data_IF_390231193338
#
_entry.id   IF_390231193338
#
_cell.length_a   1.000
_cell.length_b   1.000
_cell.length_c   1.000
_cell.angle_alpha   90.00
_cell.angle_beta   90.00
_cell.angle_gamma   90.00
#
_symmetry.space_group_name_H-M   'P 1'
#
loop_
_entity.id
_entity.type
_entity.pdbx_description
1 polymer ?
#
# COMPACT_ATOMS: atom_id res chain seq x y z
N UNK A 1 -3.08 -18.14 -25.74
CA UNK A 1 -4.69 -18.23 -25.25
C UNK A 1 -4.48 -19.04 -24.16
N UNK A 2 -4.12 -18.53 -22.91
CA UNK A 2 -4.81 -17.54 -22.34
C UNK A 2 -4.07 -17.41 -20.97
N UNK A 3 -3.70 -15.83 -21.20
CA UNK A 3 -2.94 -15.09 -19.66
C UNK A 3 -4.20 -14.80 -18.89
N UNK A 4 -4.69 -15.75 -18.40
CA UNK A 4 -5.68 -15.33 -17.52
C UNK A 4 -5.22 -15.24 -16.02
N UNK A 5 -4.37 -15.81 -15.61
CA UNK A 5 -4.13 -16.10 -14.08
C UNK A 5 -3.68 -14.67 -13.02
N UNK A 6 -3.00 -13.65 -13.89
CA UNK A 6 -2.65 -12.88 -13.03
C UNK A 6 -3.48 -11.67 -12.01
N UNK A 7 -4.57 -11.38 -12.44
CA UNK A 7 -5.59 -10.74 -11.65
C UNK A 7 -5.83 -11.09 -10.57
N UNK A 8 -5.83 -12.49 -9.97
CA UNK A 8 -6.52 -13.57 -9.14
C UNK A 8 -4.93 -13.21 -8.03
N UNK A 9 -3.90 -13.64 -8.36
CA UNK A 9 -2.68 -13.23 -7.31
C UNK A 9 -2.78 -12.01 -7.14
N UNK A 10 -2.63 -11.04 -7.55
CA UNK A 10 -2.82 -9.58 -7.09
C UNK A 10 -3.78 -9.25 -6.15
N UNK A 11 -4.80 -9.85 -6.43
CA UNK A 11 -6.43 -9.47 -5.19
C UNK A 11 -5.69 -10.24 -4.25
N UNK A 12 -5.05 -11.76 -4.56
CA UNK A 12 -5.06 -12.36 -2.98
C UNK A 12 -3.76 -11.37 -2.48
N UNK A 13 -2.39 -11.20 -3.12
CA UNK A 13 -1.65 -10.25 -2.31
C UNK A 13 -2.29 -9.02 -1.68
N UNK A 14 -3.14 -8.23 -2.05
CA UNK A 14 -3.47 -6.88 -1.18
C UNK A 14 -4.57 -8.05 -0.13
N UNK A 15 -5.01 -8.70 -0.13
CA UNK A 15 -5.98 -8.92 0.90
C UNK A 15 -5.26 -9.50 2.16
N UNK A 16 -4.27 -10.69 1.84
CA UNK A 16 -3.93 -10.69 2.77
C UNK A 16 -2.67 -10.10 3.46
N UNK A 17 -2.17 -8.78 2.44
CA UNK A 17 -1.04 -7.72 2.98
C UNK A 17 -2.26 -7.10 3.60
N UNK A 18 -3.66 -6.33 3.52
CA UNK A 18 -4.64 -6.22 4.24
C UNK A 18 -5.04 -6.74 5.26
N UNK A 19 -5.02 -8.11 5.87
CA UNK A 19 -5.02 -8.46 7.02
C UNK A 19 -4.25 -8.55 7.53
N UNK A 20 -3.26 -8.56 7.40
CA UNK A 20 -1.88 -8.45 8.00
C UNK A 20 -1.98 -6.94 8.55
N UNK A 21 -1.89 -6.10 8.43
CA UNK A 21 -2.36 -4.90 8.49
C UNK A 21 -3.39 -4.55 9.78
N UNK A 22 -4.70 -4.83 9.19
CA UNK A 22 -5.93 -4.56 10.17
C UNK A 22 -6.09 -5.64 10.99
N UNK A 23 -5.03 -6.63 11.19
CA UNK A 23 -4.69 -7.46 12.75
C UNK A 23 -3.95 -6.06 13.66
N UNK A 24 -3.00 -5.20 12.91
CA UNK A 24 -2.54 -4.40 13.81
C UNK A 24 -2.96 -3.01 14.03
N UNK A 25 -3.81 -2.94 13.21
CA UNK A 25 -4.20 -1.80 13.60
C UNK A 25 -5.67 -1.54 14.34
N UNK A 26 -5.95 -3.18 14.39
CA UNK A 26 -7.37 -3.13 14.63
C UNK A 26 -8.65 -2.89 14.51
N UNK A 27 -8.40 -2.48 13.02
CA UNK A 27 -9.60 -2.22 12.25
C UNK A 27 -9.35 -1.98 10.77
N UNK A 28 -10.02 -2.06 9.59
CA UNK A 28 -10.23 -2.34 8.45
C UNK A 28 -9.52 -0.91 7.85
N UNK A 29 -9.02 -1.70 6.45
CA UNK A 29 -8.06 -0.74 5.87
C UNK A 29 -8.19 -0.79 4.48
N UNK A 30 -7.80 0.28 3.89
CA UNK A 30 -8.99 0.73 2.69
C UNK A 30 -7.63 0.15 1.61
N UNK A 31 -7.50 -0.38 1.08
CA UNK A 31 -6.34 -0.91 -0.13
C UNK A 31 -5.89 -0.34 -0.74
N UNK A 32 -6.44 0.75 -1.48
CA UNK A 32 -6.26 1.84 -2.19
C UNK A 32 -5.61 3.38 -1.27
N UNK A 33 -6.22 3.49 -0.58
CA UNK A 33 -5.79 4.43 0.71
C UNK A 33 -4.67 4.66 1.11
N UNK A 34 -4.11 6.14 1.35
CA UNK A 34 -2.61 5.89 1.43
C UNK A 34 -2.57 5.57 2.72
N UNK A 35 -1.19 4.78 3.18
CA UNK A 35 -0.31 4.45 4.68
C UNK A 35 -0.73 5.55 6.05
N UNK A 36 -0.43 6.50 5.31
CA UNK A 36 -0.69 8.06 6.40
C UNK A 36 -1.70 8.43 6.63
N UNK A 37 -2.57 8.46 5.52
CA UNK A 37 -3.94 8.90 5.79
C UNK A 37 -5.16 7.60 6.47
N UNK A 38 -4.77 6.52 6.69
CA UNK A 38 -5.32 5.34 7.35
C UNK A 38 -5.00 5.31 8.30
N UNK A 39 -3.86 5.93 8.84
CA UNK A 39 -2.91 6.52 10.42
C UNK A 39 -1.88 5.93 10.64
N UNK A 40 -1.22 4.84 9.90
CA UNK A 40 0.16 4.37 10.12
C UNK A 40 1.47 5.52 9.96
N UNK A 41 1.85 5.32 10.73
CA UNK A 41 3.27 5.98 11.11
C UNK A 41 4.37 5.41 10.15
N UNK A 42 5.73 6.18 10.90
CA UNK A 42 6.82 5.96 10.06
C UNK A 42 7.63 4.24 10.41
N UNK A 43 7.33 4.38 11.85
CA UNK A 43 7.14 3.18 12.85
C UNK A 43 6.54 2.20 12.30
N UNK A 44 5.66 2.09 12.27
CA UNK A 44 4.31 1.50 12.12
C UNK A 44 4.93 0.42 10.36
N UNK A 45 4.82 1.40 9.57
CA UNK A 45 5.80 1.02 8.07
C UNK A 45 6.92 0.54 7.48
N UNK A 46 8.15 0.62 9.00
CA UNK A 46 9.07 -0.18 8.87
C UNK A 46 8.98 -1.26 9.25
N UNK A 47 7.76 -1.37 10.28
CA UNK A 47 7.84 -2.60 11.00
C UNK A 47 6.94 -3.69 10.03
N UNK A 48 6.20 -3.00 8.82
CA UNK A 48 5.30 -3.77 8.22
C UNK A 48 6.35 -4.30 6.89
N UNK A 49 7.27 -3.05 6.38
CA UNK A 49 8.39 -3.87 5.65
C UNK A 49 8.85 -4.74 5.96
N UNK A 50 9.44 -4.89 7.16
CA UNK A 50 9.76 -6.17 7.87
C UNK A 50 8.79 -7.30 7.97
N UNK A 51 8.15 -7.17 8.07
CA UNK A 51 7.10 -8.45 8.45
C UNK A 51 6.86 -8.98 6.94
N UNK A 52 6.78 -8.08 5.91
CA UNK A 52 6.31 -8.44 4.18
C UNK A 52 7.47 -9.16 3.98
N UNK A 53 8.79 -8.56 3.77
CA UNK A 53 9.57 -9.26 3.58
C UNK A 53 9.86 -10.39 4.20
N UNK A 54 9.81 -10.61 5.34
CA UNK A 54 9.90 -11.86 6.01
C UNK A 54 9.06 -12.90 6.14
N UNK A 55 7.85 -12.36 5.56
CA UNK A 55 6.89 -13.71 5.13
C UNK A 55 6.70 -14.42 3.91
N UNK A 56 7.02 -13.35 3.27
CA UNK A 56 7.27 -13.62 1.37
C UNK A 56 8.14 -13.68 1.01
N UNK A 57 9.81 -13.80 2.01
CA UNK A 57 10.72 -14.39 1.61
C UNK A 57 11.42 -13.18 0.67
N UNK A 58 10.74 -12.02 0.27
CA UNK A 58 11.72 -11.34 -0.97
C UNK A 58 12.17 -9.85 -0.28
N UNK A 59 13.29 -9.98 -0.95
CA UNK A 59 13.89 -8.44 -0.84
C UNK A 59 13.32 -7.29 -1.51
N UNK A 60 12.62 -6.85 -0.69
CA UNK A 60 11.64 -5.72 -0.62
C UNK A 60 12.73 -4.34 -0.22
N UNK A 61 12.89 -3.03 -1.05
CA UNK A 61 13.52 -1.75 -0.59
C UNK A 61 12.73 -1.30 0.25
N UNK A 62 13.06 -0.63 1.59
CA UNK A 62 12.50 0.08 2.74
C UNK A 62 11.71 1.54 1.41
N UNK A 63 12.51 1.89 0.72
CA UNK A 63 12.09 2.82 0.23
C UNK A 63 10.46 2.76 -0.66
N UNK A 64 10.42 1.46 -0.88
CA UNK A 64 9.16 0.67 -1.75
C UNK A 64 7.48 0.89 -1.30
N UNK A 65 7.71 1.33 0.45
CA UNK A 65 6.84 2.07 0.93
C UNK A 65 6.57 3.37 0.94
N UNK A 66 7.29 4.24 0.65
CA UNK A 66 7.17 5.43 0.61
C UNK A 66 6.83 5.80 -0.93
N UNK A 67 7.24 5.14 -2.07
CA UNK A 67 6.80 4.83 -3.35
C UNK A 67 5.73 4.47 -3.45
N UNK A 68 5.38 3.72 -2.90
CA UNK A 68 3.91 3.10 -3.58
C UNK A 68 3.06 3.19 -1.69
N UNK A 69 2.65 4.48 -1.24
CA UNK A 69 1.92 4.27 -0.21
C UNK A 69 0.32 4.05 0.47
N UNK A 70 0.21 2.56 -0.47
CA UNK A 70 -1.07 1.73 -0.38
C UNK A 70 -0.80 0.52 -0.76
N UNK A 71 -1.64 -0.26 -0.16
CA UNK A 71 -1.86 -1.81 -0.31
C UNK A 71 -1.71 -2.48 -1.87
N UNK A 72 -2.51 -2.05 -2.76
CA UNK A 72 -2.83 -1.95 -3.98
C UNK A 72 -1.44 -1.47 -4.54
N UNK A 73 -0.87 -0.78 -4.64
CA UNK A 73 0.26 -0.46 -5.47
C UNK A 73 1.51 -1.27 -4.92
N UNK A 74 1.76 -1.89 -3.53
CA UNK A 74 2.62 -2.90 -2.93
C UNK A 74 2.44 -4.43 -3.41
N UNK A 75 1.29 -4.81 -3.25
CA UNK A 75 1.21 -5.83 -3.79
C UNK A 75 0.76 -5.81 -5.73
N UNK A 76 1.21 -4.89 -6.34
CA UNK A 76 1.11 -4.67 -7.81
C UNK A 76 2.78 -5.28 -7.93
N UNK A 77 3.47 -4.57 -7.03
CA UNK A 77 4.73 -4.66 -7.28
C UNK A 77 5.47 -5.98 -6.83
N UNK A 78 5.04 -6.67 -5.69
CA UNK A 78 5.11 -8.01 -5.20
C UNK A 78 4.89 -8.62 -6.32
N UNK A 79 3.57 -8.42 -7.10
CA UNK A 79 3.47 -9.83 -8.13
C UNK A 79 4.58 -9.46 -9.35
N UNK A 80 4.62 -8.38 -9.26
CA UNK A 80 5.59 -8.46 -10.73
C UNK A 80 7.07 -8.63 -10.46
N UNK A 81 7.10 -9.93 -8.72
CA UNK A 81 8.76 -10.08 -8.67
C UNK A 81 9.19 -9.37 -7.76
N UNK A 82 9.18 -8.50 -7.37
CA UNK A 82 9.62 -7.13 -6.39
C UNK A 82 10.48 -6.11 -7.38
N UNK A 83 10.52 -5.02 -6.36
CA UNK A 83 11.27 -3.91 -7.26
C UNK A 83 13.21 -4.36 -7.47
N UNK A 84 13.29 -4.78 -8.74
CA UNK A 84 15.14 -4.81 -8.78
C UNK A 84 15.59 -3.29 -8.23
N UNK A 85 16.45 -3.06 -7.07
CA UNK A 85 16.70 -1.95 -6.65
C UNK A 85 17.18 -0.66 -6.87
N UNK A 86 17.30 -1.04 -9.00
CA UNK A 86 17.61 -0.19 -9.61
C UNK A 86 16.56 0.88 -9.91
N UNK A 87 15.21 0.24 -9.82
CA UNK A 87 14.20 0.91 -10.82
C UNK A 87 13.67 2.03 -9.74
N UNK A 88 13.64 2.05 -8.62
CA UNK A 88 13.33 3.09 -7.43
C UNK A 88 13.80 4.88 -8.01
N UNK A 89 15.03 4.95 -8.10
CA UNK A 89 15.51 5.70 -8.63
C UNK A 89 15.14 6.46 -9.65
N UNK A 90 14.38 5.97 -10.50
CA UNK A 90 13.21 6.51 -11.91
C UNK A 90 12.01 7.08 -12.35
N UNK A 91 11.33 6.28 -10.98
CA UNK A 91 10.31 6.50 -10.46
C UNK A 91 9.73 7.86 -9.80
N UNK A 92 10.93 8.77 -9.44
CA UNK A 92 10.55 10.15 -8.91
C UNK A 92 9.32 11.14 -9.93
N UNK A 93 7.75 10.50 -9.20
CA UNK A 93 7.17 11.74 -9.71
C UNK A 93 6.41 11.54 -8.52
N UNK A 94 6.28 12.95 -7.76
CA UNK A 94 5.59 13.44 -6.92
C UNK A 94 4.35 13.02 -5.93
N UNK A 95 3.86 12.62 -4.87
CA UNK A 95 3.56 12.24 -4.73
C UNK A 95 1.93 13.63 -4.33
N UNK A 96 1.19 13.45 -5.85
CA UNK A 96 -0.03 14.17 -5.69
C UNK A 96 -0.63 13.62 -4.81
N UNK A 97 -1.21 12.90 -3.63
CA UNK A 97 -2.06 13.37 -2.46
C UNK A 97 -2.79 14.38 -2.86
N UNK A 98 -4.11 13.95 -3.58
CA UNK A 98 -5.17 14.18 -3.28
C UNK A 98 -6.07 14.81 -2.33
N UNK A 99 -6.00 16.48 -2.55
CA UNK A 99 -6.52 17.22 -0.97
C UNK A 99 -7.48 17.02 -1.13
N UNK A 100 -8.55 16.21 -2.20
CA UNK A 100 -9.99 16.51 -2.26
C UNK A 100 -11.25 16.18 -1.67
N UNK A 101 -10.78 15.30 -0.34
CA UNK A 101 -11.64 14.75 0.06
C UNK A 101 -12.32 14.37 2.00
N UNK A 102 -11.10 15.52 2.76
CA UNK A 102 -11.25 15.48 4.35
C UNK A 102 -11.76 16.86 4.36
N UNK A 103 -12.78 18.03 3.17
CA UNK A 103 -13.47 18.84 3.82
C UNK A 103 -14.98 18.93 3.25
N UNK A 104 -15.77 18.13 2.48
CA UNK A 104 -17.06 18.15 2.17
C UNK A 104 -18.07 17.65 3.25
N UNK A 105 -17.68 17.37 4.34
CA UNK A 105 -19.02 16.97 5.36
C UNK A 105 -19.57 18.15 6.32
N UNK A 106 -19.20 19.40 6.31
CA UNK A 106 -19.43 20.46 7.15
C UNK A 106 -20.50 21.66 6.46
N UNK A 107 -21.27 21.07 5.65
CA UNK A 107 -21.82 22.42 5.23
C UNK A 107 -23.94 21.26 5.10
N UNK A 108 -24.17 21.22 6.11
CA UNK A 108 -26.02 20.99 6.75
C UNK A 108 -25.62 21.43 7.61
N UNK A 109 -26.63 22.05 8.29
CA UNK A 109 -27.57 22.41 9.63
C UNK A 109 -27.27 23.99 10.36
N UNK A 110 -27.12 24.86 9.35
CA UNK A 110 -27.65 26.25 10.22
C UNK A 110 -29.29 26.02 9.77
N UNK A 111 -29.32 25.86 11.28
CA UNK A 111 -31.11 26.85 11.14
C UNK A 111 -31.13 28.70 12.07
#
# INVERSE_FOLDING_TARGET
>A
MTHASRPTDHQRLVAGLAELVERRLDRPLDPDLNFFEAGLNSLALVELHDEITTTLGIDLPATALFTHPNLAALARLIAQGGAPARADAARRRPVAGNRRDIRARLREGGR
#
